data_IF_142008512716
#
_entry.id   IF_142008512716
#
_cell.length_a   1.000
_cell.length_b   1.000
_cell.length_c   1.000
_cell.angle_alpha   90.00
_cell.angle_beta   90.00
_cell.angle_gamma   90.00
#
_symmetry.space_group_name_H-M   'P 1'
#
loop_
_entity.id
_entity.type
_entity.pdbx_description
1 polymer ?
#
# COMPACT_ATOMS: atom_id res chain seq x y z
N UNK A 1 28.50 3.48 -3.25
CA UNK A 1 27.72 4.10 -5.18
C UNK A 1 26.72 2.81 -5.50
N UNK A 2 25.42 2.74 -5.47
CA UNK A 2 24.42 2.07 -6.08
C UNK A 2 23.50 2.86 -6.29
N UNK A 3 23.26 4.33 -6.29
CA UNK A 3 22.20 5.15 -6.88
C UNK A 3 22.10 5.15 -8.40
N UNK A 4 22.01 4.24 -9.10
CA UNK A 4 21.92 4.06 -10.85
C UNK A 4 20.55 3.90 -10.78
N UNK A 5 19.93 2.64 -10.48
CA UNK A 5 18.99 2.09 -10.73
C UNK A 5 17.76 2.66 -10.44
N UNK A 6 17.33 3.62 -10.33
CA UNK A 6 16.33 4.74 -10.19
C UNK A 6 16.55 6.22 -10.23
N UNK A 7 17.57 6.70 -10.96
CA UNK A 7 17.99 7.66 -11.69
C UNK A 7 17.28 8.36 -13.11
N UNK A 8 16.42 9.37 -13.06
CA UNK A 8 15.43 9.60 -13.92
C UNK A 8 14.04 8.98 -13.41
N UNK A 9 13.52 8.37 -12.04
CA UNK A 9 12.27 7.63 -11.90
C UNK A 9 11.93 9.13 -11.08
N UNK A 10 10.68 9.86 -11.80
CA UNK A 10 9.99 10.71 -10.78
C UNK A 10 8.89 10.22 -9.90
N UNK A 11 8.40 9.09 -10.52
CA UNK A 11 7.59 8.41 -9.94
C UNK A 11 7.27 7.24 -9.51
N UNK A 12 6.40 6.95 -8.83
CA UNK A 12 6.17 5.80 -8.18
C UNK A 12 5.02 4.94 -7.50
N UNK A 13 4.63 4.03 -8.27
CA UNK A 13 2.82 3.40 -8.27
C UNK A 13 3.24 2.53 -7.16
N UNK A 14 2.50 2.06 -6.42
CA UNK A 14 2.20 0.77 -5.49
C UNK A 14 1.36 0.42 -5.38
N UNK A 15 1.79 -1.58 -5.41
CA UNK A 15 0.44 -2.02 -5.14
C UNK A 15 0.76 -2.94 -3.96
N UNK A 16 -0.36 -3.23 -3.23
CA UNK A 16 0.08 -4.33 -2.31
C UNK A 16 -1.02 -4.34 -0.85
N UNK A 17 -0.62 -4.75 0.11
CA UNK A 17 -0.87 -4.92 1.32
C UNK A 17 -1.22 -4.28 2.29
N UNK A 18 -1.19 -4.30 3.82
CA UNK A 18 -0.79 -3.27 4.92
C UNK A 18 0.09 -2.65 5.04
N UNK A 19 1.54 -3.23 4.17
CA UNK A 19 3.10 -3.03 4.19
C UNK A 19 2.76 -1.70 3.36
N UNK A 20 2.09 -1.00 2.40
CA UNK A 20 1.65 -0.19 1.88
C UNK A 20 0.81 0.64 1.95
N UNK A 21 0.10 0.21 2.41
CA UNK A 21 -1.13 0.82 3.16
C UNK A 21 -1.29 2.52 3.88
N UNK A 22 -1.54 3.43 3.08
CA UNK A 22 -1.14 4.60 3.27
C UNK A 22 -2.60 5.36 4.10
N UNK A 23 -3.47 4.72 4.70
CA UNK A 23 -4.52 4.86 5.36
C UNK A 23 -6.01 4.32 4.80
N UNK A 24 -6.01 3.75 3.61
CA UNK A 24 -6.76 3.36 2.94
C UNK A 24 -8.16 2.62 3.57
N UNK A 25 -7.32 1.42 4.21
CA UNK A 25 -8.58 0.17 5.13
C UNK A 25 -8.38 1.35 6.39
N UNK A 26 -7.86 2.24 6.94
CA UNK A 26 -8.24 3.05 8.07
C UNK A 26 -9.68 3.83 7.50
N UNK A 27 -9.54 4.47 6.09
CA UNK A 27 -10.53 5.64 5.97
C UNK A 27 -11.61 4.60 5.93
N UNK A 28 -11.55 3.17 5.00
CA UNK A 28 -12.63 2.59 5.07
C UNK A 28 -13.40 1.48 6.10
N UNK A 29 -12.64 1.76 6.94
CA UNK A 29 -13.37 1.01 8.56
C UNK A 29 -13.31 2.50 9.35
N UNK A 30 -14.13 3.69 9.17
CA UNK A 30 -14.72 4.89 9.98
C UNK A 30 -13.04 5.48 10.74
N UNK A 31 -11.90 4.95 10.90
CA UNK A 31 -11.22 5.59 11.40
C UNK A 31 -10.57 4.39 12.67
N UNK A 32 -11.38 3.32 12.96
CA UNK A 32 -11.21 2.13 13.50
C UNK A 32 -9.49 1.25 13.36
N UNK A 33 -9.53 0.68 11.94
CA UNK A 33 -8.40 -0.20 11.82
C UNK A 33 -7.64 0.52 11.11
N UNK A 34 -6.64 0.32 10.93
CA UNK A 34 -5.67 -0.20 12.19
C UNK A 34 -5.84 1.22 13.34
N UNK A 35 -5.48 0.01 14.70
CA UNK A 35 -6.04 1.00 15.94
C UNK A 35 -5.17 2.32 16.19
N UNK A 36 -6.19 3.62 16.21
CA UNK A 36 -5.30 4.68 15.41
C UNK A 36 -4.23 4.68 17.47
N UNK A 37 -4.37 4.49 18.19
CA UNK A 37 -3.24 4.30 19.32
C UNK A 37 -2.13 3.79 19.35
N UNK A 38 -2.03 3.02 18.24
CA UNK A 38 -0.68 2.38 18.16
C UNK A 38 -0.61 2.07 17.18
N UNK A 39 -0.67 2.30 15.55
CA UNK A 39 -0.73 2.53 14.45
C UNK A 39 -0.57 3.75 13.96
N UNK A 40 0.08 4.53 13.09
CA UNK A 40 0.79 5.53 12.58
C UNK A 40 -0.39 6.15 11.55
N UNK A 41 -1.18 6.95 12.13
CA UNK A 41 -1.63 7.62 11.02
C UNK A 41 -2.54 6.90 9.77
N UNK A 42 -2.77 5.60 10.44
CA UNK A 42 -3.53 4.43 9.42
C UNK A 42 -2.58 4.03 8.41
N UNK A 43 -1.63 3.74 9.19
CA UNK A 43 -0.41 3.17 8.76
C UNK A 43 -0.36 1.65 8.83
N UNK A 44 -0.03 0.85 8.70
CA UNK A 44 0.42 -0.31 9.41
C UNK A 44 1.26 -0.37 10.02
N UNK A 45 2.02 0.86 10.64
CA UNK A 45 3.49 0.06 11.02
C UNK A 45 3.22 1.89 11.94
N UNK A 46 4.55 2.13 12.80
CA UNK A 46 4.77 3.19 13.96
C UNK A 46 5.28 4.06 13.23
N UNK A 47 5.45 4.39 12.27
CA UNK A 47 5.28 5.49 11.04
C UNK A 47 5.89 5.49 9.35
N UNK A 48 6.58 5.97 8.73
CA UNK A 48 6.27 5.72 7.04
C UNK A 48 6.41 4.30 6.94
N UNK A 49 5.80 3.49 5.54
CA UNK A 49 5.99 2.57 5.59
C UNK A 49 7.43 2.33 4.49
N UNK A 50 7.61 1.53 3.98
CA UNK A 50 9.08 0.99 3.08
C UNK A 50 9.10 2.13 1.73
N UNK A 51 8.28 1.92 1.36
CA UNK A 51 7.82 2.58 0.78
C UNK A 51 8.03 4.57 0.17
N UNK A 52 7.27 5.00 1.14
CA UNK A 52 7.16 6.25 1.18
C UNK A 52 8.17 6.54 1.95
N UNK A 53 9.50 5.66 2.86
CA UNK A 53 10.67 6.19 3.09
C UNK A 53 11.45 5.99 1.54
N UNK A 54 11.58 4.89 0.78
CA UNK A 54 11.99 5.15 -0.61
C UNK A 54 11.79 6.49 -1.40
N UNK A 55 10.36 7.03 -0.94
CA UNK A 55 9.75 7.84 -2.44
C UNK A 55 10.98 9.15 -1.53
N UNK A 56 10.67 9.39 -0.10
CA UNK A 56 11.12 10.71 0.33
C UNK A 56 12.59 10.63 -0.11
N UNK A 57 13.38 9.69 0.61
CA UNK A 57 15.29 9.60 0.56
C UNK A 57 15.20 9.96 -1.27
N UNK A 58 14.65 9.53 -2.15
CA UNK A 58 14.54 9.51 -3.45
C UNK A 58 14.25 10.99 -4.05
N UNK A 59 13.11 11.73 -3.78
CA UNK A 59 12.76 12.81 -4.20
C UNK A 59 12.04 12.43 -4.77
N UNK A 60 10.99 11.55 -5.13
CA UNK A 60 10.02 10.67 -6.01
C UNK A 60 8.39 10.81 -5.37
N UNK A 61 7.59 11.28 -7.00
CA UNK A 61 6.34 10.98 -6.33
C UNK A 61 5.71 9.83 -6.41
N UNK A 62 4.94 9.58 -5.47
CA UNK A 62 4.36 8.59 -4.65
C UNK A 62 2.95 8.22 -5.05
N UNK A 63 2.55 7.28 -5.23
CA UNK A 63 0.58 7.03 -5.03
C UNK A 63 0.99 5.66 -4.46
N UNK A 64 0.19 4.85 -3.98
CA UNK A 64 -0.12 3.92 -3.51
C UNK A 64 -1.75 3.10 -3.20
N UNK A 65 -1.76 2.02 -4.32
CA UNK A 65 -3.27 1.45 -4.17
C UNK A 65 -2.74 0.32 -3.10
N UNK A 66 -2.40 0.78 -1.89
CA UNK A 66 -1.79 -0.70 -0.79
C UNK A 66 -3.19 -0.40 -0.20
N UNK A 67 -3.60 -1.70 0.38
CA UNK A 67 -4.96 -2.12 1.03
C UNK A 67 -4.82 -2.94 2.02
N UNK A 68 -5.00 -3.05 3.35
CA UNK A 68 -5.03 -3.74 4.15
C UNK A 68 -6.09 -5.26 4.30
N UNK A 69 -5.65 -6.40 4.84
CA UNK A 69 -6.01 -7.12 4.60
C UNK A 69 -6.70 -7.96 3.44
N UNK A 70 -5.50 -7.61 2.27
CA UNK A 70 -6.07 -8.04 1.05
C UNK A 70 -5.38 -9.35 1.02
N UNK A 71 -5.96 -10.61 1.39
CA UNK A 71 -5.92 -11.96 1.03
C UNK A 71 -6.33 -11.83 -0.52
N UNK A 72 -5.57 -12.18 -1.28
CA UNK A 72 -5.77 -13.04 -2.59
C UNK A 72 -6.74 -14.28 -3.01
N UNK A 73 -8.22 -13.81 -2.41
CA UNK A 73 -9.30 -14.35 -2.49
C UNK A 73 -9.56 -13.90 -4.42
N UNK A 74 -9.38 -14.59 -5.65
CA UNK A 74 -9.92 -15.03 -6.57
C UNK A 74 -10.78 -15.63 -6.44
N UNK A 75 -11.76 -14.70 -6.87
CA UNK A 75 -13.69 -15.38 -6.67
C UNK A 75 -13.25 -15.82 -8.40
N UNK A 76 -12.99 -16.90 -8.71
CA UNK A 76 -13.47 -17.23 -10.06
C UNK A 76 -15.14 -17.37 -9.62
N UNK A 77 -15.97 -16.41 -10.07
CA UNK A 77 -17.36 -17.53 -10.59
C UNK A 77 -17.37 -18.27 -11.73
N UNK A 78 -17.15 -19.37 -11.59
CA UNK A 78 -17.28 -20.17 -13.08
C UNK A 78 -18.43 -20.08 -13.46
N UNK A 79 -18.81 -19.09 -14.32
CA UNK A 79 -19.71 -19.67 -14.66
C UNK A 79 -20.47 -20.85 -15.56
N UNK A 80 -21.09 -21.66 -15.27
CA UNK A 80 -21.63 -22.77 -15.56
C UNK A 80 -22.08 -22.63 -17.09
N UNK A 81 -20.89 -23.34 -18.00
CA UNK A 81 -21.39 -23.77 -19.19
C UNK A 81 -22.47 -24.76 -18.90
N UNK A 82 -23.84 -24.58 -19.01
CA UNK A 82 -24.66 -25.80 -19.37
C UNK A 82 -24.70 -26.14 -20.80
N UNK A 83 -24.29 -26.42 -21.38
CA UNK A 83 -24.37 -27.77 -22.95
C UNK A 83 -25.37 -28.27 -22.65
#
# INVERSE_FOLDING_TARGET
MHDSILEGVSNMVVFGDDNVDLGRSFLENDGIYPDPKIYYYGRFTNGLTWAEKLANDKGISMISYGFGMLILFFSFNPIPFTF
#
